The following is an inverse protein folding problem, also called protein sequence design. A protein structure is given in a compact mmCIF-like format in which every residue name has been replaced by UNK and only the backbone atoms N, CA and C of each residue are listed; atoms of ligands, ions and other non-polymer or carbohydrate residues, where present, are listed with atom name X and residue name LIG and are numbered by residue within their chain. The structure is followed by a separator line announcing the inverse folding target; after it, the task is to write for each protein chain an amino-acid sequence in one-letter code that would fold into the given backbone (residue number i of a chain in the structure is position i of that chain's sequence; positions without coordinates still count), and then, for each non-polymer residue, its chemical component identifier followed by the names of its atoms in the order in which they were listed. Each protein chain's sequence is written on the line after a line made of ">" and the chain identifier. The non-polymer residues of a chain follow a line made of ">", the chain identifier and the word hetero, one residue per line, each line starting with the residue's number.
data_IF_032225944181
#
_entry.id   IF_032225944181
#
_cell.length_a   1.000
_cell.length_b   1.000
_cell.length_c   1.000
_cell.angle_alpha   90.00
_cell.angle_beta   90.00
_cell.angle_gamma   90.00
#
_symmetry.space_group_name_H-M   'P 1'
#
loop_
_entity.id
_entity.type
_entity.pdbx_description
1 polymer ?
#
# COMPACT_ATOMS: atom_id res chain seq x y z
N UNK A 1 -9.38 -7.58 2.37
CA UNK A 1 -10.36 -7.15 1.18
C UNK A 1 -9.99 -5.25 1.39
N UNK A 2 -8.58 -4.98 0.81
CA UNK A 2 -8.43 -3.49 0.46
C UNK A 2 -7.38 -3.41 -0.41
N UNK A 3 -7.67 -2.82 -1.98
CA UNK A 3 -6.96 -2.31 -2.83
C UNK A 3 -7.88 -1.20 -2.76
N UNK A 4 -6.88 0.12 -2.68
CA UNK A 4 -7.80 1.37 -2.75
C UNK A 4 -6.74 1.94 -4.15
N UNK A 5 -7.24 2.73 -4.37
CA UNK A 5 -6.65 4.18 -5.24
C UNK A 5 -7.57 5.17 -4.99
N UNK A 6 -6.86 6.28 -5.02
CA UNK A 6 -7.29 7.57 -4.33
C UNK A 6 -6.36 8.89 -4.37
N UNK A 7 -7.18 9.82 -4.19
CA UNK A 7 -6.46 11.69 -4.46
C UNK A 7 -5.80 11.71 -3.15
N UNK A 8 -6.64 11.66 -2.34
CA UNK A 8 -6.41 11.85 -0.19
C UNK A 8 -5.56 11.31 0.14
N UNK A 9 -4.95 12.13 1.26
CA UNK A 9 -3.99 11.36 2.23
C UNK A 9 -4.49 10.41 2.95
N UNK A 10 -4.23 9.75 3.61
CA UNK A 10 -4.32 8.24 4.22
C UNK A 10 -3.74 8.51 5.49
N UNK A 11 -4.11 8.18 7.18
CA UNK A 11 -3.03 7.97 7.76
C UNK A 11 -2.62 6.20 8.53
N UNK A 12 -1.29 6.26 7.78
CA UNK A 12 -0.50 4.93 7.53
C UNK A 12 -1.38 3.58 9.17
N UNK A 13 -0.89 4.68 10.16
CA UNK A 13 -1.47 4.48 11.79
C UNK A 13 -2.45 3.77 11.62
N UNK A 14 -3.88 4.29 11.49
CA UNK A 14 -5.04 3.95 11.23
C UNK A 14 -5.56 2.65 10.22
N UNK A 15 -4.89 2.76 9.34
CA UNK A 15 -4.77 1.79 7.87
C UNK A 15 -4.37 0.38 8.72
N UNK A 16 -2.76 0.64 9.08
CA UNK A 16 -2.44 -0.60 9.57
C UNK A 16 -3.07 -1.54 10.81
N UNK A 17 -3.63 -0.77 11.78
CA UNK A 17 -4.62 -0.86 12.83
C UNK A 17 -5.87 -1.65 12.37
N UNK A 18 -6.72 -1.36 11.48
CA UNK A 18 -7.73 -2.10 10.78
C UNK A 18 -7.13 -3.20 10.43
N UNK A 19 -5.96 -3.09 9.10
CA UNK A 19 -5.45 -4.10 8.51
C UNK A 19 -5.07 -5.43 9.80
N UNK A 20 -4.46 -4.80 10.67
CA UNK A 20 -3.64 -6.20 12.22
C UNK A 20 -5.24 -6.25 12.79
N UNK A 21 -6.04 -5.57 13.28
CA UNK A 21 -7.45 -6.09 13.61
C UNK A 21 -8.20 -7.30 12.80
N UNK A 22 -8.28 -6.93 11.24
CA UNK A 22 -9.20 -7.93 10.79
C UNK A 22 -7.97 -8.90 10.33
N UNK A 23 -6.85 -8.93 10.31
CA UNK A 23 -5.74 -10.33 10.24
C UNK A 23 -5.57 -10.71 11.50
N UNK A 24 -6.63 -11.40 12.48
CA UNK A 24 -6.45 -11.26 14.23
C UNK A 24 -5.53 -12.57 14.23
N UNK A 25 -5.39 -13.36 13.17
CA UNK A 25 -5.02 -14.89 13.40
C UNK A 25 -3.16 -14.84 12.96
N UNK A 26 -2.45 -13.62 12.56
CA UNK A 26 -1.21 -13.17 11.69
C UNK A 26 -0.30 -13.34 13.13
N UNK A 27 0.59 -13.62 12.34
CA UNK A 27 1.94 -13.36 13.90
C UNK A 27 2.84 -12.54 13.28
N UNK A 28 2.42 -11.78 12.14
CA UNK A 28 3.54 -10.47 11.41
C UNK A 28 2.43 -9.73 10.88
N UNK A 29 3.14 -8.54 10.73
CA UNK A 29 2.48 -7.60 9.73
C UNK A 29 3.35 -7.02 9.53
N UNK A 30 3.83 -6.66 8.11
CA UNK A 30 5.16 -6.19 7.44
C UNK A 30 4.30 -4.93 6.74
N UNK A 31 5.11 -3.76 6.35
CA UNK A 31 4.33 -2.42 6.07
C UNK A 31 5.52 -1.56 5.86
N UNK A 32 4.77 -1.46 4.29
CA UNK A 32 6.43 -0.27 3.54
C UNK A 32 5.02 0.83 3.43
N UNK A 33 5.61 2.16 2.85
CA UNK A 33 5.39 3.70 2.52
C UNK A 33 6.29 3.88 1.59
N UNK A 34 5.62 4.31 0.92
CA UNK A 34 6.43 4.78 -0.37
C UNK A 34 6.10 6.03 -0.42
N UNK A 35 7.12 7.34 -0.21
CA UNK A 35 7.42 8.90 -0.22
C UNK A 35 7.98 9.76 -1.36
N UNK A 36 6.81 10.53 -1.77
CA UNK A 36 7.79 11.24 -2.81
C UNK A 36 9.47 11.94 -2.41
N UNK A 37 10.06 11.37 -3.16
CA UNK A 37 11.43 11.78 -2.53
C UNK A 37 11.93 13.20 -3.30
N UNK A 38 12.38 14.48 -3.06
CA UNK A 38 13.30 15.54 -3.75
C UNK A 38 14.30 14.85 -4.54
N UNK A 39 14.29 16.01 -5.75
CA UNK A 39 15.99 15.80 -6.09
C UNK A 39 16.42 17.11 -6.30
N UNK A 40 17.12 16.94 -4.92
CA UNK A 40 18.27 17.86 -4.23
C UNK A 40 17.59 19.40 -4.70
N UNK A 41 16.25 19.29 -4.21
CA UNK A 41 15.81 20.79 -4.09
C UNK A 41 15.22 21.21 -5.19
N UNK A 42 15.14 20.81 -6.57
CA UNK A 42 14.30 20.78 -7.83
C UNK A 42 13.13 20.22 -8.21
N UNK A 43 12.69 19.21 -7.00
CA UNK A 43 11.02 18.47 -7.36
C UNK A 43 10.45 19.22 -6.70
N UNK A 44 9.43 20.31 -7.34
CA UNK A 44 8.11 20.90 -6.74
C UNK A 44 7.09 20.44 -6.65
N UNK A 45 7.03 19.72 -7.53
CA UNK A 45 5.57 18.08 -7.31
C UNK A 45 6.17 16.99 -8.31
N UNK A 46 5.56 15.85 -7.92
CA UNK A 46 4.73 14.97 -8.84
C UNK A 46 3.36 15.00 -8.92
N UNK A 47 2.91 14.48 -10.31
CA UNK A 47 1.72 14.07 -10.64
C UNK A 47 1.44 12.99 -11.26
N UNK A 48 0.57 12.27 -10.47
CA UNK A 48 0.71 10.88 -10.80
C UNK A 48 -1.21 10.43 -11.22
N UNK A 49 -0.97 10.36 -12.89
CA UNK A 49 -2.22 9.60 -13.27
C UNK A 49 -2.30 8.06 -13.15
N UNK A 50 -3.59 7.94 -13.54
CA UNK A 50 -4.05 6.20 -13.28
C UNK A 50 -5.17 6.02 -14.23
N UNK A 51 -5.69 5.09 -14.76
CA UNK A 51 -6.66 4.78 -15.20
C UNK A 51 -8.17 3.99 -14.21
N UNK A 52 -8.88 4.85 -14.03
CA UNK A 52 -10.44 4.40 -13.00
C UNK A 52 -10.71 2.98 -13.98
N UNK A 53 -10.64 2.17 -12.70
CA UNK A 53 -10.67 0.31 -12.97
C UNK A 53 -9.99 -0.63 -13.45
N UNK A 54 -8.93 -0.02 -14.61
CA UNK A 54 -8.03 -0.71 -14.58
C UNK A 54 -6.50 -1.19 -13.54
N UNK A 55 -6.65 0.27 -13.02
CA UNK A 55 -5.11 0.09 -12.21
C UNK A 55 -5.55 -0.70 -10.65
N UNK A 56 -6.89 -0.32 -10.56
CA UNK A 56 -7.36 -1.33 -9.60
C UNK A 56 -7.22 -2.58 -9.89
N UNK A 57 -7.87 -3.25 -10.70
CA UNK A 57 -7.78 -4.70 -11.33
C UNK A 57 -6.36 -5.24 -11.48
N UNK A 58 -5.27 -4.23 -11.91
CA UNK A 58 -3.94 -4.64 -11.67
C UNK A 58 -3.21 -4.88 -10.74
N UNK A 59 -3.50 -3.88 -9.61
CA UNK A 59 -3.40 -3.95 -8.17
C UNK A 59 -3.90 -5.66 -7.39
N UNK A 60 -5.26 -5.64 -7.67
CA UNK A 60 -6.08 -6.78 -6.91
C UNK A 60 -5.11 -8.03 -7.56
N UNK A 61 -5.07 -8.08 -8.98
CA UNK A 61 -4.24 -9.07 -9.65
C UNK A 61 -2.52 -9.65 -8.76
N UNK A 62 -1.89 -8.35 -8.57
CA UNK A 62 -0.69 -8.77 -7.76
C UNK A 62 -1.31 -9.01 -6.21
N UNK A 63 -2.25 -8.22 -5.74
CA UNK A 63 -2.52 -8.81 -4.59
C UNK A 63 -2.75 -10.22 -3.96
N UNK A 64 -3.63 -10.73 -5.39
CA UNK A 64 -4.04 -12.42 -4.96
C UNK A 64 -2.97 -13.08 -5.58
N UNK A 65 -2.36 -12.63 -6.28
CA UNK A 65 -0.84 -13.21 -6.60
C UNK A 65 0.19 -13.70 -5.38
N UNK A 66 0.42 -12.61 -4.89
CA UNK A 66 1.03 -12.28 -3.51
C UNK A 66 0.49 -13.19 -2.75
N UNK A 67 -0.70 -13.16 -2.22
CA UNK A 67 -1.22 -13.90 -0.99
C UNK A 67 -0.76 -15.49 -1.61
N UNK A 68 -1.29 -15.85 -2.78
CA UNK A 68 -1.53 -17.35 -2.93
C UNK A 68 -0.03 -18.01 -2.86
N UNK A 69 1.37 -16.92 -3.55
CA UNK A 69 2.74 -17.45 -3.52
C UNK A 69 3.30 -17.72 -2.78
N UNK A 70 2.98 -16.38 -1.52
CA UNK A 70 3.83 -16.44 -0.01
C UNK A 70 2.63 -16.95 0.96
N UNK A 71 1.60 -17.63 1.20
CA UNK A 71 0.51 -18.29 1.67
C UNK A 71 0.45 -16.83 3.02
N UNK A 72 0.36 -15.47 2.32
CA UNK A 72 -0.30 -14.49 3.19
C UNK A 72 -1.67 -14.57 3.87
N UNK A 73 -2.06 -14.76 5.18
CA UNK A 73 -2.99 -14.61 5.68
C UNK A 73 -4.23 -13.37 4.91
N UNK A 74 -3.60 -12.10 4.74
CA UNK A 74 -3.85 -11.19 3.91
C UNK A 74 -3.15 -10.33 3.72
N UNK A 75 -3.52 -9.24 2.82
CA UNK A 75 -2.70 -8.15 1.94
C UNK A 75 -3.34 -6.91 1.86
N UNK A 76 -2.85 -5.71 1.76
CA UNK A 76 -3.22 -4.05 1.83
C UNK A 76 -2.52 -3.78 0.94
N UNK A 77 -3.00 -2.59 0.07
CA UNK A 77 -2.44 -1.63 -1.26
C UNK A 77 -3.61 -0.56 -1.57
N UNK A 78 -2.65 0.61 -0.80
CA UNK A 78 -3.16 2.25 -1.22
C UNK A 78 -2.25 2.67 -2.15
N UNK A 79 -3.04 3.34 -3.10
CA UNK A 79 -2.43 3.93 -3.57
C UNK A 79 -2.13 5.28 -3.90
N UNK A 80 -1.95 6.65 -4.01
CA UNK A 80 -2.10 7.88 -4.27
C UNK A 80 -2.09 8.58 -5.93
N UNK A 81 -2.97 9.22 -6.23
CA UNK A 81 -2.96 9.79 -7.38
C UNK A 81 -3.25 11.01 -7.39
N UNK A 82 -3.02 12.32 -8.30
CA UNK A 82 -2.74 13.48 -8.32
C UNK A 82 -1.47 14.02 -7.79
N UNK A 83 -1.48 15.42 -7.50
CA UNK A 83 -0.28 16.42 -6.92
C UNK A 83 0.22 15.66 -5.94
N UNK A 84 1.41 15.65 -5.81
CA UNK A 84 1.98 15.53 -4.37
C UNK A 84 3.32 15.90 -4.48
N UNK A 85 3.80 16.75 -3.42
CA UNK A 85 5.05 17.42 -3.27
C UNK A 85 6.21 16.38 -1.95
N UNK A 86 7.34 16.84 -2.35
CA UNK A 86 8.64 16.06 -1.90
C UNK A 86 7.77 15.68 -0.24
N UNK A 87 8.38 14.56 0.13
CA UNK A 87 7.79 14.11 1.69
C UNK A 87 6.35 13.47 2.12
N UNK A 88 5.63 13.41 0.92
CA UNK A 88 4.40 13.44 0.87
C UNK A 88 4.01 11.52 0.52
N UNK A 89 3.47 11.36 1.18
CA UNK A 89 2.76 9.42 1.19
C UNK A 89 2.30 9.47 0.01
N UNK A 90 2.72 8.66 -0.96
CA UNK A 90 2.28 8.40 -2.71
C UNK A 90 1.36 7.22 -1.97
N UNK A 91 2.12 6.26 -1.29
CA UNK A 91 1.63 4.25 -1.16
C UNK A 91 1.99 3.60 -0.20
N UNK A 92 1.07 2.73 0.37
CA UNK A 92 1.17 2.31 1.50
C UNK A 92 0.87 0.48 1.35
N UNK A 93 2.00 -0.17 1.37
CA UNK A 93 1.36 -1.62 1.45
C UNK A 93 1.33 -2.34 2.80
N UNK A 94 0.48 -3.39 3.30
CA UNK A 94 0.37 -4.03 4.43
C UNK A 94 0.55 -5.70 4.32
N UNK A 95 1.14 -6.60 4.92
CA UNK A 95 1.14 -7.91 4.27
C UNK A 95 1.20 -8.18 5.68
N UNK A 96 0.05 -9.48 5.64
CA UNK A 96 0.03 -9.95 7.40
C UNK A 96 0.40 -11.87 7.10
N UNK A 97 1.08 -12.22 8.06
CA UNK A 97 0.84 -14.03 7.78
C UNK A 97 1.31 -14.29 8.90
N UNK A 98 1.69 -15.75 9.27
CA UNK A 98 1.74 -16.22 10.58
C UNK A 98 3.02 -15.81 10.93
N UNK A 99 4.25 -16.27 9.89
CA UNK A 99 5.76 -15.84 10.60
C UNK A 99 6.23 -14.87 9.68
N UNK A 100 7.09 -13.95 10.13
CA UNK A 100 7.13 -12.29 9.60
C UNK A 100 8.45 -13.21 7.97
N UNK A 101 8.82 -14.50 7.75
CA UNK A 101 9.11 -14.80 6.99
C UNK A 101 8.45 -14.42 5.45
N UNK A 102 7.35 -14.45 5.80
CA UNK A 102 6.76 -14.89 4.73
C UNK A 102 5.90 -13.11 4.58
N UNK A 103 5.25 -12.91 5.37
CA UNK A 103 5.40 -10.96 5.36
C UNK A 103 6.19 -10.07 5.02
N UNK A 104 7.07 -10.13 4.73
CA UNK A 104 8.52 -9.81 4.17
C UNK A 104 8.34 -10.33 2.76
#
# INVERSE_FOLDING_TARGET
>A
MTVRVQAKPFDMGEEVRGFAKAASRSGAVVTFSGLVRDEGGTLSAMEIEHYPGMTEKALEKIRDEAVERWSLDDAMIIHRHGRMVPGEQIMMVATAARHRANAF
#
